data_IF_853929392515
#
_entry.id   IF_853929392515
#
_cell.length_a   1.000
_cell.length_b   1.000
_cell.length_c   1.000
_cell.angle_alpha   90.00
_cell.angle_beta   90.00
_cell.angle_gamma   90.00
#
_symmetry.space_group_name_H-M   'P 1'
#
loop_
_entity.id
_entity.type
_entity.pdbx_description
1 polymer ?
#
# COMPACT_ATOMS: atom_id res chain seq x y z
N UNK A 1 57.55 4.12 -30.56
CA UNK A 1 57.80 4.20 -29.17
C UNK A 1 56.35 5.04 -28.98
N UNK A 2 55.84 4.21 -27.82
CA UNK A 2 54.88 4.46 -27.00
C UNK A 2 53.32 5.75 -27.44
N UNK A 3 52.25 4.84 -27.97
CA UNK A 3 51.13 4.62 -27.51
C UNK A 3 50.53 4.18 -26.28
N UNK A 4 50.33 5.39 -25.41
CA UNK A 4 49.70 4.29 -23.97
C UNK A 4 48.38 5.33 -23.47
N UNK A 5 46.98 4.84 -23.99
CA UNK A 5 45.67 5.62 -24.21
C UNK A 5 45.38 4.95 -22.18
N UNK A 6 45.00 6.57 -21.96
CA UNK A 6 44.46 6.36 -20.54
C UNK A 6 43.27 6.04 -20.32
N UNK A 7 43.04 4.56 -19.49
CA UNK A 7 41.97 4.24 -18.74
C UNK A 7 41.25 4.72 -18.34
N UNK A 8 39.97 5.41 -18.54
CA UNK A 8 39.43 5.67 -17.75
C UNK A 8 38.68 4.64 -17.31
N UNK A 9 38.52 3.82 -16.05
CA UNK A 9 37.87 2.81 -15.31
C UNK A 9 36.85 3.83 -14.65
N UNK A 10 35.49 3.44 -15.54
CA UNK A 10 33.97 4.16 -15.16
C UNK A 10 33.36 3.06 -14.49
N UNK A 11 34.22 2.58 -13.03
CA UNK A 11 33.39 1.94 -11.87
C UNK A 11 32.72 2.32 -11.59
N UNK A 12 30.95 1.64 -13.13
CA UNK A 12 29.88 1.65 -12.18
C UNK A 12 28.64 1.06 -11.01
N UNK A 13 29.08 2.25 -10.09
CA UNK A 13 28.16 1.56 -8.86
C UNK A 13 26.85 1.42 -8.68
N UNK A 14 26.90 0.31 -9.32
CA UNK A 14 25.22 -0.17 -9.69
C UNK A 14 24.96 -0.28 -8.13
N UNK A 15 24.49 1.26 -7.61
CA UNK A 15 23.60 1.02 -6.00
C UNK A 15 22.46 0.21 -6.29
N UNK A 16 22.09 -0.84 -5.82
CA UNK A 16 20.81 -1.25 -5.72
C UNK A 16 19.61 -0.52 -5.45
N UNK A 17 18.73 0.07 -6.24
CA UNK A 17 17.42 0.69 -6.03
C UNK A 17 16.55 -0.39 -5.15
N UNK A 18 16.93 0.06 -4.01
CA UNK A 18 16.00 -0.28 -2.89
C UNK A 18 14.84 0.45 -3.24
N UNK A 19 13.40 -0.02 -3.57
CA UNK A 19 12.07 0.42 -3.85
C UNK A 19 11.93 1.32 -2.33
N UNK A 20 12.17 2.66 -1.91
CA UNK A 20 11.82 3.19 -0.82
C UNK A 20 9.80 3.33 -1.35
N UNK A 21 9.38 3.19 0.24
CA UNK A 21 8.27 3.34 -0.62
C UNK A 21 8.19 5.19 -0.36
N UNK A 22 7.74 5.91 -0.95
CA UNK A 22 7.97 6.98 -0.90
C UNK A 22 6.13 7.99 0.10
N UNK A 23 5.23 7.65 -0.81
CA UNK A 23 4.46 8.30 -0.11
C UNK A 23 4.32 9.70 -0.48
N UNK A 24 4.39 10.42 -1.53
CA UNK A 24 4.97 11.72 -1.67
C UNK A 24 3.47 12.24 -1.35
N UNK A 25 2.56 11.70 -1.67
CA UNK A 25 1.13 12.76 -1.89
C UNK A 25 0.49 12.85 -0.68
N UNK A 26 0.95 11.78 0.52
CA UNK A 26 0.13 11.47 1.48
C UNK A 26 1.23 11.36 3.03
N UNK A 27 2.26 11.96 2.86
CA UNK A 27 3.05 11.59 4.01
C UNK A 27 2.99 12.40 5.04
N UNK A 28 1.66 13.31 4.89
CA UNK A 28 0.75 13.55 6.35
C UNK A 28 -0.06 12.87 7.12
N UNK A 29 0.10 12.05 6.39
CA UNK A 29 -1.11 10.91 7.38
C UNK A 29 0.10 9.94 8.40
N UNK A 30 1.32 10.20 7.94
CA UNK A 30 2.21 9.64 8.95
C UNK A 30 2.43 10.42 10.25
N UNK A 31 2.64 9.74 11.20
CA UNK A 31 3.39 10.87 12.70
C UNK A 31 4.74 10.84 12.26
N UNK A 32 4.93 12.70 12.25
CA UNK A 32 5.70 13.76 12.12
C UNK A 32 6.34 13.21 10.90
N UNK A 33 5.39 12.86 9.76
CA UNK A 33 5.66 12.95 8.61
C UNK A 33 6.52 11.44 8.02
N UNK A 34 7.02 10.91 9.23
CA UNK A 34 8.12 9.50 9.24
C UNK A 34 7.48 8.21 8.65
N UNK A 35 7.73 7.85 7.36
CA UNK A 35 7.53 6.71 6.99
C UNK A 35 8.25 5.60 7.74
N UNK A 36 7.10 4.40 8.06
CA UNK A 36 8.21 2.84 8.28
C UNK A 36 8.74 2.40 7.61
N UNK A 37 9.94 2.07 8.43
CA UNK A 37 11.25 1.10 7.48
C UNK A 37 10.86 -0.29 7.86
N UNK A 38 11.06 -1.21 6.60
CA UNK A 38 10.70 -2.52 6.79
C UNK A 38 11.39 -3.07 5.74
N UNK A 39 12.16 -4.40 5.54
CA UNK A 39 12.70 -4.94 4.67
C UNK A 39 11.52 -5.46 3.29
N UNK A 40 10.34 -5.73 3.92
CA UNK A 40 9.03 -6.39 2.83
C UNK A 40 9.25 -5.23 1.30
N UNK A 41 8.98 -5.77 0.86
CA UNK A 41 9.23 -5.29 -1.10
C UNK A 41 7.62 -5.06 -0.76
N UNK A 42 7.34 -3.61 -0.89
CA UNK A 42 5.73 -3.37 -0.92
C UNK A 42 5.68 -2.01 -2.58
N UNK A 43 4.06 -1.53 -2.68
CA UNK A 43 3.60 -0.77 -3.02
C UNK A 43 2.82 0.35 -2.50
N UNK A 44 3.30 1.56 -2.34
CA UNK A 44 2.87 2.73 -1.66
C UNK A 44 1.71 3.26 -2.34
N UNK A 45 0.68 3.34 -2.07
CA UNK A 45 -0.62 3.59 -2.38
C UNK A 45 -1.60 5.20 -1.77
N UNK A 46 -1.33 5.88 -2.26
CA UNK A 46 -2.16 7.20 -1.33
C UNK A 46 -3.62 7.18 -1.51
N UNK A 47 -4.63 7.13 -0.60
CA UNK A 47 -5.81 7.47 -0.80
C UNK A 47 -5.89 8.90 -0.16
N UNK A 48 -7.22 9.35 0.02
CA UNK A 48 -7.33 10.77 0.44
C UNK A 48 -7.29 10.76 2.23
N UNK A 49 -8.11 9.70 2.58
CA UNK A 49 -7.93 9.57 4.49
C UNK A 49 -6.93 8.51 5.12
N UNK A 50 -6.48 7.92 4.00
CA UNK A 50 -5.52 7.11 4.44
C UNK A 50 -4.25 6.43 3.51
N UNK A 51 -3.31 5.62 4.03
CA UNK A 51 -2.44 5.37 3.01
C UNK A 51 -2.48 3.93 3.43
N UNK A 52 -1.76 2.78 1.94
CA UNK A 52 -1.73 1.48 2.26
C UNK A 52 -0.38 1.14 1.53
N UNK A 53 0.78 0.51 2.38
CA UNK A 53 2.06 -0.40 1.72
C UNK A 53 1.76 -1.70 1.68
N UNK A 54 1.43 -1.98 0.30
CA UNK A 54 0.69 -3.15 -0.20
C UNK A 54 1.65 -3.95 -0.28
N UNK A 55 1.71 -5.30 -0.01
CA UNK A 55 1.91 -6.92 -0.42
C UNK A 55 2.13 -7.22 -1.80
N UNK A 56 2.68 -6.67 -3.32
CA UNK A 56 2.67 -7.40 -4.22
C UNK A 56 2.38 -9.07 -4.55
N UNK A 57 3.18 -9.66 -3.47
CA UNK A 57 3.01 -11.28 -2.91
C UNK A 57 1.68 -11.87 -2.71
N UNK A 58 1.53 -11.19 -1.65
CA UNK A 58 0.94 -11.52 -0.55
C UNK A 58 -1.17 -11.27 -0.82
N UNK A 59 -1.03 -10.13 -1.76
CA UNK A 59 -1.69 -9.38 -2.33
C UNK A 59 -2.62 -8.89 -1.34
N UNK A 60 -2.32 -8.12 -0.36
CA UNK A 60 -2.97 -7.80 0.84
C UNK A 60 -2.04 -6.32 1.60
N UNK A 61 -2.38 -5.42 2.06
CA UNK A 61 -1.66 -4.97 2.99
C UNK A 61 -0.36 -5.57 3.81
N UNK A 62 0.73 -4.83 3.48
CA UNK A 62 1.35 -5.01 5.23
C UNK A 62 1.71 -4.44 6.20
N UNK A 63 1.21 -3.03 5.61
CA UNK A 63 0.38 -1.77 6.61
C UNK A 63 -0.52 -0.80 6.01
N UNK A 64 -1.51 -0.11 7.03
CA UNK A 64 -2.37 0.86 6.58
C UNK A 64 -1.48 1.61 7.04
N UNK A 65 -2.36 2.84 6.94
CA UNK A 65 -1.93 4.06 7.82
C UNK A 65 -3.06 5.14 7.73
N UNK A 66 -3.98 5.50 8.75
CA UNK A 66 -4.88 6.93 9.12
C UNK A 66 -4.81 7.53 9.98
N UNK A 67 -4.95 8.93 10.03
CA UNK A 67 -4.68 10.24 11.06
C UNK A 67 -6.02 10.39 11.34
N UNK A 68 -6.61 9.81 12.80
CA UNK A 68 -7.81 10.03 13.11
C UNK A 68 -8.03 10.58 14.47
N UNK A 69 -8.59 11.80 14.98
CA UNK A 69 -8.93 12.39 15.75
C UNK A 69 -10.66 12.80 16.22
N UNK A 70 -10.72 13.36 17.66
CA UNK A 70 -12.25 13.06 18.13
C UNK A 70 -13.33 13.67 17.27
N UNK A 71 -12.85 15.20 16.46
CA UNK A 71 -13.56 16.00 15.34
C UNK A 71 -14.04 15.39 14.43
N UNK A 72 -13.33 14.63 13.83
CA UNK A 72 -13.25 13.16 12.76
C UNK A 72 -14.22 12.31 12.72
N UNK A 73 -14.42 11.98 13.95
CA UNK A 73 -14.54 10.47 14.52
C UNK A 73 -16.29 10.96 14.84
N UNK A 74 -16.65 12.18 14.94
CA UNK A 74 -17.79 12.84 15.52
C UNK A 74 -18.96 13.48 14.39
N UNK A 75 -18.43 13.90 13.51
CA UNK A 75 -18.97 14.59 12.34
C UNK A 75 -20.30 13.58 11.72
N UNK A 76 -20.43 14.35 11.06
CA UNK A 76 -21.55 13.12 9.96
C UNK A 76 -21.14 12.32 9.19
N UNK A 77 -21.13 10.90 9.13
CA UNK A 77 -20.05 10.04 8.18
C UNK A 77 -21.14 9.64 6.93
N UNK A 78 -20.80 9.39 5.73
CA UNK A 78 -21.49 9.28 4.42
C UNK A 78 -22.30 7.93 4.44
N UNK A 79 -22.85 7.60 3.67
CA UNK A 79 -23.73 6.58 3.82
C UNK A 79 -22.22 5.24 3.08
N UNK A 80 -22.23 3.62 3.65
CA UNK A 80 -21.99 2.97 2.95
C UNK A 80 -22.49 2.75 2.22
N UNK A 81 -21.52 2.78 1.31
CA UNK A 81 -21.70 1.97 -0.56
C UNK A 81 -21.80 0.23 -0.43
N UNK A 82 -20.40 -0.55 0.33
CA UNK A 82 -20.84 -1.89 0.11
C UNK A 82 -20.10 -2.05 -1.58
N UNK A 83 -19.33 -1.03 -2.52
CA UNK A 83 -18.97 -1.50 -3.25
C UNK A 83 -17.70 -1.40 -3.68
N UNK A 84 -17.05 -2.67 -3.42
CA UNK A 84 -15.71 -3.07 -3.40
C UNK A 84 -15.45 -3.26 -5.24
N UNK A 85 -14.24 -2.96 -5.16
CA UNK A 85 -13.42 -2.86 -6.69
C UNK A 85 -12.08 -3.21 -6.53
N UNK A 86 -11.46 -3.40 -7.40
CA UNK A 86 -10.41 -3.85 -7.84
C UNK A 86 -9.24 -2.90 -8.11
N UNK A 87 -8.12 -2.67 -6.98
CA UNK A 87 -6.96 -1.64 -7.18
C UNK A 87 -6.45 -1.40 -8.33
N UNK A 88 -6.86 -0.70 -9.19
CA UNK A 88 -6.71 0.36 -10.53
C UNK A 88 -5.02 -0.13 -10.57
N UNK A 89 -4.29 0.64 -9.56
CA UNK A 89 -2.56 1.33 -9.95
C UNK A 89 -2.07 0.49 -9.77
N UNK A 90 -2.52 -0.57 -9.43
CA UNK A 90 -1.46 -2.04 -8.99
C UNK A 90 -1.29 -3.18 -10.34
N UNK A 91 -0.36 -3.73 -10.56
CA UNK A 91 -0.33 -4.44 -12.05
C UNK A 91 -1.39 -5.71 -11.58
N UNK A 92 -1.81 -6.40 -12.73
CA UNK A 92 -2.79 -7.62 -12.85
C UNK A 92 -2.30 -8.54 -12.07
N UNK A 93 -0.75 -8.81 -12.19
CA UNK A 93 -0.28 -9.99 -11.63
C UNK A 93 -0.27 -9.68 -10.08
N UNK A 94 -0.29 -8.88 -9.54
CA UNK A 94 0.03 -8.06 -8.20
C UNK A 94 -1.18 -7.80 -7.35
N UNK A 95 -2.41 -7.60 -8.26
CA UNK A 95 -3.39 -7.25 -7.40
C UNK A 95 -4.57 -8.45 -7.00
N UNK A 96 -5.21 -8.73 -6.05
CA UNK A 96 -6.66 -9.45 -5.83
C UNK A 96 -7.71 -8.49 -6.34
N UNK A 97 -8.25 -9.84 -7.12
CA UNK A 97 -9.92 -9.52 -7.74
C UNK A 97 -10.71 -9.65 -6.93
N UNK A 98 -12.23 -9.59 -7.68
CA UNK A 98 -13.56 -9.63 -6.58
C UNK A 98 -13.77 -11.16 -6.70
N UNK A 99 -12.86 -12.10 -8.03
CA UNK A 99 -12.96 -13.26 -8.24
C UNK A 99 -12.35 -14.12 -7.18
N UNK A 100 -11.37 -13.68 -6.71
CA UNK A 100 -11.01 -14.63 -5.28
C UNK A 100 -10.98 -14.69 -4.07
N UNK A 101 -11.96 -13.66 -3.52
CA UNK A 101 -12.81 -13.60 -2.46
C UNK A 101 -14.34 -14.41 -2.74
N UNK A 102 -14.64 -14.28 -4.06
CA UNK A 102 -16.25 -14.86 -4.25
C UNK A 102 -16.11 -16.57 -4.23
N UNK A 103 -17.00 -16.90 -2.97
CA UNK A 103 -17.22 -18.38 -2.21
C UNK A 103 -15.52 -19.29 -1.48
N UNK A 104 -14.82 -18.31 -1.19
CA UNK A 104 -13.63 -18.90 -0.65
C UNK A 104 -13.86 -18.60 0.99
N UNK A 105 -14.94 -18.69 1.59
CA UNK A 105 -15.51 -18.58 2.94
C UNK A 105 -14.93 -17.21 3.59
N UNK A 106 -14.02 -16.46 3.12
CA UNK A 106 -13.20 -15.16 3.97
C UNK A 106 -13.93 -14.00 3.84
N UNK A 107 -14.13 -13.55 4.67
CA UNK A 107 -14.35 -11.56 4.56
C UNK A 107 -13.31 -10.78 3.56
N UNK A 108 -13.92 -10.20 2.85
CA UNK A 108 -13.35 -8.67 2.42
C UNK A 108 -12.88 -8.08 3.73
N UNK A 109 -12.38 -8.13 4.70
CA UNK A 109 -11.85 -7.73 6.03
C UNK A 109 -11.30 -5.88 5.56
N UNK A 110 -11.87 -5.29 6.24
CA UNK A 110 -10.93 -3.86 6.48
C UNK A 110 -9.46 -3.43 6.61
N UNK A 111 -8.78 -3.25 6.50
CA UNK A 111 -7.30 -3.00 7.59
C UNK A 111 -7.70 -1.43 7.63
N UNK A 112 -8.04 -0.55 7.27
CA UNK A 112 -8.71 0.91 7.13
C UNK A 112 -10.45 0.93 7.43
N UNK A 113 -10.89 1.14 8.15
CA UNK A 113 -12.60 0.55 8.12
C UNK A 113 -13.01 2.07 7.52
N UNK A 114 -14.14 1.69 6.79
CA UNK A 114 -15.20 2.55 5.85
C UNK A 114 -16.13 3.73 7.02
N UNK A 115 -15.88 2.74 8.32
CA UNK A 115 -16.83 3.47 9.35
C UNK A 115 -15.81 4.89 9.89
N UNK A 116 -14.56 4.51 9.50
CA UNK A 116 -13.39 5.62 9.99
C UNK A 116 -13.77 7.32 8.74
N UNK A 117 -14.58 6.67 7.71
CA UNK A 117 -13.70 7.92 6.77
C UNK A 117 -15.31 8.78 6.65
N UNK A 118 -15.20 10.06 6.54
CA UNK A 118 -15.46 11.35 6.44
C UNK A 118 -16.25 11.69 5.36
N UNK A 119 -15.92 11.72 4.16
CA UNK A 119 -15.84 11.99 2.94
C UNK A 119 -16.54 10.71 2.01
N UNK A 120 -17.94 11.46 1.21
CA UNK A 120 -17.72 10.18 0.12
C UNK A 120 -17.11 9.40 -0.85
N UNK A 121 -16.04 10.34 -0.94
CA UNK A 121 -14.95 9.53 -1.72
C UNK A 121 -13.97 9.15 -0.62
N UNK A 122 -13.96 9.36 0.25
CA UNK A 122 -12.93 8.28 1.32
C UNK A 122 -13.30 6.94 1.36
N UNK A 123 -14.89 6.83 2.02
CA UNK A 123 -16.07 6.15 2.34
C UNK A 123 -15.88 5.16 0.92
N UNK A 124 -15.94 5.43 -0.43
CA UNK A 124 -16.06 4.83 -1.94
C UNK A 124 -14.12 4.28 -1.78
N UNK A 125 -13.21 5.05 -1.46
CA UNK A 125 -11.78 4.42 -1.66
C UNK A 125 -11.72 3.56 -0.46
N UNK A 126 -12.48 3.51 0.55
CA UNK A 126 -12.28 2.50 1.64
C UNK A 126 -12.58 1.31 1.35
N UNK A 127 -13.29 0.95 0.44
CA UNK A 127 -13.69 -0.58 -1.00
C UNK A 127 -12.63 -1.02 -1.34
N UNK A 128 -11.53 -0.30 -2.18
CA UNK A 128 -10.40 -0.75 -2.68
C UNK A 128 -9.75 -2.34 -2.29
N UNK A 129 -9.96 -3.16 -3.39
CA UNK A 129 -9.33 -4.77 -2.61
C UNK A 129 -8.11 -4.76 -1.81
N UNK A 130 -6.67 -2.87 -2.64
CA UNK A 130 -5.86 -2.96 -1.81
C UNK A 130 -5.93 -2.61 -0.57
N UNK A 131 -7.02 -2.19 0.08
CA UNK A 131 -7.53 -2.05 1.63
C UNK A 131 -8.01 -3.10 2.49
N UNK A 132 -8.04 -4.75 1.51
CA UNK A 132 -8.65 -5.54 1.55
C UNK A 132 -8.03 -6.79 2.54
N UNK A 133 -7.99 -7.79 3.04
CA UNK A 133 -7.27 -9.63 3.52
C UNK A 133 -8.67 -10.27 3.73
N UNK A 134 -8.19 -11.60 3.15
CA UNK A 134 -9.38 -12.17 4.18
C UNK A 134 -9.38 -12.65 5.07
N UNK A 135 -10.23 -12.39 5.46
CA UNK A 135 -10.63 -12.64 7.38
C UNK A 135 -11.75 -13.15 7.27
N UNK A 136 -11.40 -14.09 8.30
CA UNK A 136 -12.44 -14.79 9.58
C UNK A 136 -13.38 -14.23 9.38
N UNK A 137 -15.16 -14.74 9.25
CA UNK A 137 -15.88 -13.91 9.05
C UNK A 137 -16.47 -13.88 10.59
N UNK A 138 -16.58 -14.59 11.64
CA UNK A 138 -16.71 -13.96 13.42
C UNK A 138 -15.72 -13.27 13.43
N UNK A 139 -14.51 -13.54 13.41
CA UNK A 139 -13.33 -12.50 13.46
C UNK A 139 -13.71 -11.11 12.93
N UNK A 140 -13.64 -11.01 11.94
CA UNK A 140 -14.05 -9.45 10.92
C UNK A 140 -15.41 -9.00 11.72
N UNK A 141 -16.34 -9.58 11.37
CA UNK A 141 -18.15 -9.28 12.07
C UNK A 141 -17.95 -9.18 13.42
N UNK A 142 -16.89 -9.93 14.64
CA UNK A 142 -17.43 -10.52 15.59
C UNK A 142 -16.28 -9.55 16.29
N UNK A 143 -15.16 -10.01 17.06
CA UNK A 143 -14.07 -9.36 17.84
C UNK A 143 -13.21 -8.25 17.27
N UNK A 144 -13.10 -8.76 16.21
CA UNK A 144 -12.12 -7.43 15.26
C UNK A 144 -12.74 -5.93 15.45
N UNK A 145 -14.42 -5.66 14.75
CA UNK A 145 -14.78 -4.85 14.67
C UNK A 145 -15.42 -4.57 16.53
N UNK A 146 -15.86 -5.32 17.25
CA UNK A 146 -15.95 -5.55 18.51
C UNK A 146 -15.03 -4.62 19.61
N UNK A 147 -14.23 -5.29 19.45
CA UNK A 147 -13.18 -5.54 20.49
C UNK A 147 -11.91 -5.16 20.27
N UNK A 148 -11.88 -4.36 18.68
CA UNK A 148 -10.53 -3.61 18.32
C UNK A 148 -10.79 -2.44 18.16
N UNK A 149 -11.83 -2.43 16.89
CA UNK A 149 -12.09 -1.13 16.09
C UNK A 149 -12.77 -0.53 16.75
N UNK A 150 -14.21 -0.52 17.63
CA UNK A 150 -14.91 0.36 18.33
C UNK A 150 -14.39 0.91 19.74
N UNK A 151 -13.31 -0.16 20.26
CA UNK A 151 -12.46 0.50 21.38
C UNK A 151 -11.72 1.83 21.22
N UNK A 152 -11.25 1.50 19.66
CA UNK A 152 -9.61 2.47 19.41
C UNK A 152 -10.56 4.16 19.20
N UNK A 153 -11.58 3.39 18.01
CA UNK A 153 -12.55 4.85 18.11
C UNK A 153 -13.18 5.55 19.35
N UNK A 154 -13.68 4.88 19.89
CA UNK A 154 -13.71 5.42 21.13
C UNK A 154 -12.54 6.24 22.11
N UNK A 155 -11.63 5.75 22.27
CA UNK A 155 -9.89 6.29 22.83
C UNK A 155 -9.98 7.49 21.64
N UNK A 156 -10.09 7.20 20.48
CA UNK A 156 -9.94 8.33 19.51
C UNK A 156 -10.71 9.74 20.16
N UNK A 157 -12.38 9.23 19.95
CA UNK A 157 -13.18 10.38 20.39
C UNK A 157 -12.83 11.32 21.97
N UNK A 158 -11.95 10.52 22.61
CA UNK A 158 -11.61 11.29 24.12
C UNK A 158 -10.35 11.93 23.88
N UNK A 159 -9.21 11.64 22.74
CA UNK A 159 -7.97 12.22 23.05
C UNK A 159 -8.10 13.56 22.10
N UNK A 160 -7.18 14.78 23.26
CA UNK A 160 -6.89 15.69 22.44
C UNK A 160 -6.29 16.13 21.39
N UNK A 161 -6.00 15.12 20.51
CA UNK A 161 -5.11 15.42 19.26
C UNK A 161 -5.57 14.22 17.98
N UNK A 162 -4.44 14.81 16.69
CA UNK A 162 -4.73 13.52 16.43
C UNK A 162 -4.15 12.18 16.89
N UNK A 163 -4.64 11.51 16.60
CA UNK A 163 -4.29 9.76 17.12
C UNK A 163 -3.72 9.12 15.65
N UNK A 164 -2.99 8.19 15.53
CA UNK A 164 -2.41 7.60 14.45
C UNK A 164 -2.79 5.65 14.35
N UNK A 165 -3.44 5.47 13.56
CA UNK A 165 -3.71 4.27 13.76
C UNK A 165 -3.49 3.44 12.42
N UNK A 166 -2.41 2.57 12.69
CA UNK A 166 -1.52 1.44 11.76
C UNK A 166 -2.12 0.13 12.02
N UNK A 167 -2.62 -0.70 10.53
CA UNK A 167 -3.47 -1.68 10.53
C UNK A 167 -2.92 -2.65 9.67
N UNK A 168 -2.48 -3.87 9.75
CA UNK A 168 -2.12 -4.93 8.74
C UNK A 168 -2.35 -6.72 9.08
N UNK A 169 -1.29 -7.21 9.05
CA UNK A 169 -1.91 -8.63 8.85
C UNK A 169 -0.32 -9.39 9.04
N UNK A 170 0.33 -10.56 9.53
CA UNK A 170 1.42 -11.24 9.50
C UNK A 170 0.85 -12.49 9.07
N UNK A 171 1.97 -13.46 8.65
CA UNK A 171 1.62 -15.10 8.45
C UNK A 171 0.92 -15.73 7.29
N UNK A 172 1.15 -16.63 6.99
CA UNK A 172 0.60 -17.18 6.16
C UNK A 172 -0.52 -18.73 6.14
N UNK A 173 -1.66 -18.70 6.12
CA UNK A 173 -2.57 -19.53 7.03
C UNK A 173 -3.01 -20.17 4.86
N UNK A 174 -2.46 -20.48 4.05
CA UNK A 174 -2.96 -20.73 2.42
C UNK A 174 -3.47 -19.22 1.61
N UNK A 175 -4.08 -19.69 0.99
CA UNK A 175 -4.57 -18.53 -0.05
C UNK A 175 -6.12 -18.51 -0.85
N UNK A 176 -6.61 -17.28 -0.82
CA UNK A 176 -7.75 -18.05 -1.56
C UNK A 176 -7.73 -17.22 -3.14
N UNK A 177 -8.67 -17.78 -3.92
CA UNK A 177 -8.71 -17.51 -4.95
C UNK A 177 -8.02 -18.11 -6.27
N UNK A 178 -8.06 -17.96 -7.18
CA UNK A 178 -7.17 -18.41 -8.47
C UNK A 178 -5.56 -17.33 -8.64
N UNK A 179 -5.99 -15.39 -8.06
CA UNK A 179 -5.26 -14.71 -7.64
C UNK A 179 -4.16 -15.51 -6.48
N UNK A 180 -4.37 -15.97 -5.74
CA UNK A 180 -3.61 -16.52 -4.52
C UNK A 180 -3.31 -15.82 -3.32
N UNK A 181 -4.48 -15.16 -3.26
CA UNK A 181 -4.60 -13.91 -2.33
C UNK A 181 -4.15 -14.49 -0.66
N UNK A 182 -3.19 -14.19 -0.08
CA UNK A 182 -2.69 -14.61 1.49
C UNK A 182 -3.77 -14.79 1.96
N UNK A 183 -4.13 -15.83 2.90
CA UNK A 183 -4.82 -15.59 4.10
C UNK A 183 -3.62 -15.78 5.05
N UNK A 184 -3.84 -14.23 6.02
CA UNK A 184 -2.79 -13.75 6.97
C UNK A 184 -2.82 -15.15 8.08
N UNK A 185 -1.97 -15.13 8.73
CA UNK A 185 -2.37 -16.06 10.17
C UNK A 185 -2.74 -14.94 11.46
N UNK A 186 -2.70 -13.80 11.44
CA UNK A 186 -2.53 -13.17 12.61
C UNK A 186 -3.05 -11.47 12.02
N UNK A 187 -3.54 -10.78 12.45
CA UNK A 187 -4.09 -9.20 12.49
C UNK A 187 -3.66 -8.43 13.60
N UNK A 188 -3.20 -7.17 13.39
CA UNK A 188 -2.39 -6.39 14.22
C UNK A 188 -3.63 -4.96 13.88
N UNK A 189 -3.92 -3.83 14.96
CA UNK A 189 -3.49 -2.89 15.08
C UNK A 189 -3.19 -1.93 16.06
N UNK A 190 -1.87 -1.18 15.34
CA UNK A 190 -1.32 -0.26 16.23
C UNK A 190 -1.83 1.26 16.41
N UNK A 191 -2.14 1.54 18.03
CA UNK A 191 -2.41 2.71 18.12
C UNK A 191 -1.43 3.35 18.40
N UNK A 192 -1.21 5.48 18.26
CA UNK A 192 -0.24 5.82 18.67
C UNK A 192 -0.99 7.01 18.55
N UNK A 193 -0.83 7.67 20.17
CA UNK A 193 -0.87 8.59 20.49
C UNK A 193 0.11 9.65 20.70
N UNK A 194 0.44 10.82 20.39
CA UNK A 194 1.73 11.88 20.24
C UNK A 194 1.11 12.51 21.65
N UNK A 195 0.24 13.13 22.04
CA UNK A 195 0.04 13.93 23.03
C UNK A 195 0.78 13.38 24.01
N UNK A 196 0.59 11.67 24.28
CA UNK A 196 0.72 11.09 25.41
C UNK A 196 2.09 10.47 24.99
N UNK A 197 2.40 10.55 24.18
CA UNK A 197 3.57 9.48 23.82
C UNK A 197 3.13 8.27 24.13
N UNK A 198 2.44 7.31 23.78
CA UNK A 198 1.93 6.08 23.74
C UNK A 198 1.56 5.72 22.83
N UNK A 199 1.74 4.03 22.60
CA UNK A 199 1.26 3.24 21.53
C UNK A 199 1.25 1.84 22.52
N UNK A 200 0.44 1.14 21.82
CA UNK A 200 0.19 -0.39 22.00
C UNK A 200 -0.55 -1.01 20.91
N UNK A 201 -0.52 -1.67 20.49
CA UNK A 201 -1.25 -2.79 19.70
C UNK A 201 -1.89 -3.87 19.66
N UNK A 202 -2.93 -3.97 19.87
CA UNK A 202 -3.83 -5.27 19.00
C UNK A 202 -3.32 -6.44 18.49
N UNK A 203 -3.55 -7.82 18.87
CA UNK A 203 -2.77 -8.93 17.93
C UNK A 203 -3.58 -9.87 18.37
N UNK A 204 -4.12 -10.70 17.15
CA UNK A 204 -5.75 -11.09 17.10
C UNK A 204 -5.15 -12.35 16.02
N UNK A 205 -5.73 -13.67 16.33
CA UNK A 205 -5.39 -14.47 15.19
C UNK A 205 -6.91 -14.30 14.21
N UNK A 206 -6.34 -14.85 13.08
CA UNK A 206 -7.45 -14.75 11.79
C UNK A 206 -8.15 -15.85 11.71
N UNK A 207 -9.18 -16.51 13.09
CA UNK A 207 -9.73 -17.46 13.04
C UNK A 207 -11.18 -17.04 13.55
N UNK A 208 -12.43 -17.97 13.51
CA UNK A 208 -13.65 -18.01 13.73
C UNK A 208 -13.77 -17.95 15.09
N UNK A 209 -12.71 -18.61 15.82
CA UNK A 209 -13.02 -18.86 17.18
C UNK A 209 -11.52 -18.19 18.53
N UNK A 210 -10.88 -17.15 17.24
CA UNK A 210 -10.58 -16.15 18.02
C UNK A 210 -10.57 -15.32 19.06
N UNK A 211 -9.62 -15.40 20.25
CA UNK A 211 -10.21 -14.98 22.04
C UNK A 211 -9.01 -13.32 21.57
N UNK A 212 -9.58 -12.46 22.39
CA UNK A 212 -8.83 -11.43 22.90
C UNK A 212 -7.95 -11.92 23.94
N UNK A 213 -6.78 -10.91 23.97
CA UNK A 213 -5.30 -10.59 24.47
C UNK A 213 -5.43 -9.58 25.11
N UNK A 214 -4.84 -9.21 25.97
CA UNK A 214 -4.20 -8.32 26.68
C UNK A 214 -3.36 -7.21 25.24
N UNK A 215 -3.19 -5.77 24.96
CA UNK A 215 -2.10 -5.45 24.32
C UNK A 215 -1.47 -5.38 24.16
N UNK A 216 -0.19 -6.39 22.68
CA UNK A 216 0.94 -6.36 23.11
C UNK A 216 2.05 -4.34 22.90
N UNK A 217 3.34 -4.85 23.80
CA UNK A 217 4.07 -3.74 23.40
C UNK A 217 4.77 -3.09 21.81
N UNK A 218 4.97 -1.98 21.66
CA UNK A 218 5.46 -1.78 20.64
C UNK A 218 6.72 -2.22 20.45
N UNK A 219 7.73 -2.56 21.30
CA UNK A 219 8.66 -3.16 20.82
C UNK A 219 7.87 -4.57 20.17
N UNK A 220 7.32 -5.26 20.77
CA UNK A 220 6.74 -6.86 20.95
C UNK A 220 6.68 -6.88 19.37
N UNK A 221 5.55 -5.73 18.55
CA UNK A 221 5.24 -5.75 17.37
C UNK A 221 6.16 -5.32 16.63
N UNK A 222 7.30 -4.57 16.97
CA UNK A 222 8.50 -4.49 15.89
C UNK A 222 9.05 -5.73 15.66
N UNK A 223 9.49 -6.48 16.81
CA UNK A 223 10.28 -7.82 16.71
C UNK A 223 8.82 -8.78 16.16
N UNK A 224 7.25 -8.78 16.13
CA UNK A 224 6.79 -9.57 15.40
C UNK A 224 6.15 -9.40 13.69
N UNK A 225 6.72 -8.15 13.60
CA UNK A 225 6.38 -7.32 12.14
C UNK A 225 7.81 -7.34 11.24
N UNK A 226 8.93 -7.10 11.80
CA UNK A 226 10.05 -6.47 11.16
C UNK A 226 9.95 -5.18 10.79
N UNK A 227 9.03 -4.21 11.24
CA UNK A 227 8.58 -2.86 10.95
C UNK A 227 8.46 -1.76 11.80
N UNK A 228 9.80 -1.12 11.76
CA UNK A 228 9.79 0.24 12.53
C UNK A 228 8.95 1.40 12.35
N UNK A 229 7.82 1.48 13.15
CA UNK A 229 6.95 2.90 12.77
C UNK A 229 7.73 4.26 13.12
N UNK A 230 8.75 4.10 13.94
CA UNK A 230 9.56 5.33 14.05
C UNK A 230 8.66 6.07 15.13
N UNK A 231 7.95 5.80 15.96
CA UNK A 231 6.97 6.40 16.43
C UNK A 231 7.97 6.66 18.21
N UNK A 232 7.73 8.04 18.99
CA UNK A 232 8.22 8.86 19.84
C UNK A 232 7.69 8.38 21.00
N UNK A 233 7.80 7.70 21.70
CA UNK A 233 7.54 7.50 23.22
C UNK A 233 8.05 7.67 24.32
N UNK A 234 7.00 7.58 25.23
CA UNK A 234 7.46 8.29 26.84
C UNK A 234 8.68 7.24 27.59
N UNK A 235 9.86 8.01 27.90
CA UNK A 235 10.80 6.96 28.08
C UNK A 235 11.83 6.86 27.19
N UNK A 236 11.59 7.03 25.81
CA UNK A 236 12.60 6.93 24.77
C UNK A 236 13.28 7.82 24.58
N UNK A 237 14.39 8.25 25.92
CA UNK A 237 15.76 9.15 25.71
C UNK A 237 16.32 8.52 24.53
N UNK A 238 17.01 8.83 23.88
CA UNK A 238 17.69 8.59 22.87
C UNK A 238 19.06 7.14 23.23
N UNK A 239 18.51 6.49 22.86
CA UNK A 239 20.00 5.38 21.66
C UNK A 239 19.55 5.60 20.52
N UNK A 240 20.34 6.74 19.79
CA UNK A 240 20.71 6.64 18.65
C UNK A 240 21.22 5.03 18.80
N UNK A 241 20.95 4.20 17.45
CA UNK A 241 21.45 3.11 17.12
C UNK A 241 22.39 3.46 15.88
N UNK A 242 23.57 3.15 16.32
CA UNK A 242 24.94 3.50 15.28
C UNK A 242 24.64 2.79 14.00
N UNK A 243 24.94 3.31 12.81
CA UNK A 243 24.21 2.76 11.38
C UNK A 243 25.02 0.73 11.36
N UNK A 244 24.48 0.11 11.56
CA UNK A 244 24.87 -1.24 11.26
C UNK A 244 25.48 -1.50 10.12
N UNK A 245 27.30 -1.77 10.23
CA UNK A 245 28.22 -2.19 9.74
C UNK A 245 27.17 -3.46 7.85
N UNK A 246 27.75 -2.57 7.06
CA UNK A 246 27.72 -4.18 5.57
C UNK A 246 28.36 -4.74 5.48
N UNK A 247 27.42 -5.83 5.73
CA UNK A 247 27.92 -7.18 5.32
C UNK A 247 27.71 -7.57 3.92
N UNK A 248 28.43 -7.66 3.44
CA UNK A 248 28.64 -7.95 2.02
C UNK A 248 27.77 -9.05 1.21
N UNK A 249 27.64 -8.90 -0.23
CA UNK A 249 26.47 -9.35 -1.18
C UNK A 249 26.75 -11.21 -1.48
N UNK A 250 25.43 -11.33 -1.17
CA UNK A 250 25.29 -12.51 -1.96
C UNK A 250 24.08 -12.22 -2.86
N UNK A 251 24.20 -12.18 -4.62
CA UNK A 251 23.72 -12.10 -5.58
C UNK A 251 22.40 -13.45 -5.52
N UNK A 252 21.44 -13.29 -5.39
CA UNK A 252 19.92 -13.95 -5.81
C UNK A 252 19.49 -13.21 -7.01
N UNK A 253 18.65 -14.01 -7.81
CA UNK A 253 18.31 -13.89 -9.14
C UNK A 253 17.49 -12.85 -9.72
N UNK A 254 17.87 -12.24 -10.92
CA UNK A 254 17.35 -11.17 -11.17
C UNK A 254 15.56 -11.72 -11.99
N UNK A 255 14.46 -11.47 -11.27
CA UNK A 255 13.51 -11.57 -11.87
C UNK A 255 13.36 -9.98 -12.52
N UNK A 256 12.39 -10.25 -13.06
CA UNK A 256 12.48 -9.04 -13.98
C UNK A 256 11.51 -7.98 -13.46
N UNK A 257 12.34 -6.92 -13.11
CA UNK A 257 11.04 -5.97 -12.05
C UNK A 257 10.24 -5.06 -12.87
N UNK A 258 9.36 -5.02 -12.27
CA UNK A 258 8.07 -3.84 -13.03
C UNK A 258 8.26 -2.32 -11.92
N UNK A 259 7.71 -1.24 -12.57
CA UNK A 259 7.70 0.06 -12.62
C UNK A 259 6.70 0.76 -12.94
N UNK A 260 6.14 1.51 -12.08
CA UNK A 260 5.03 2.73 -12.67
C UNK A 260 5.41 3.51 -13.46
N UNK A 261 5.50 4.43 -14.21
CA UNK A 261 5.14 5.86 -14.53
C UNK A 261 4.09 6.54 -14.09
N UNK A 262 3.95 7.24 -13.78
CA UNK A 262 2.73 7.98 -13.57
C UNK A 262 2.49 9.66 -14.38
N UNK A 263 1.29 9.86 -15.03
CA UNK A 263 0.43 10.58 -16.30
C UNK A 263 -0.67 11.27 -15.33
N UNK A 264 -0.24 12.06 -14.56
CA UNK A 264 -1.18 13.73 -13.88
C UNK A 264 -2.02 14.32 -15.33
N UNK A 265 -1.20 14.45 -16.71
CA UNK A 265 -1.47 14.86 -17.51
C UNK A 265 -0.49 14.31 -18.58
N UNK A 266 -0.58 14.98 -19.88
CA UNK A 266 0.43 14.35 -20.90
C UNK A 266 1.86 15.02 -20.46
N UNK A 267 2.87 14.25 -20.71
CA UNK A 267 4.22 13.99 -20.36
C UNK A 267 5.07 13.74 -21.60
N UNK A 268 5.67 14.05 -22.57
CA UNK A 268 6.52 13.73 -23.86
C UNK A 268 8.05 13.54 -23.51
N UNK A 269 8.33 13.77 -22.06
CA UNK A 269 9.16 13.40 -21.74
C UNK A 269 9.29 12.18 -21.01
N UNK A 270 8.46 11.82 -20.08
CA UNK A 270 8.32 10.55 -19.62
C UNK A 270 7.75 9.63 -20.79
N UNK A 271 7.22 10.08 -21.86
CA UNK A 271 6.92 8.61 -22.58
C UNK A 271 8.33 8.33 -23.83
N UNK A 272 9.17 9.02 -23.97
CA UNK A 272 10.05 9.25 -24.61
C UNK A 272 10.98 8.22 -24.04
N UNK A 273 11.29 8.64 -22.66
CA UNK A 273 12.17 7.77 -21.69
C UNK A 273 11.83 6.36 -21.66
N UNK A 274 10.18 6.18 -21.78
CA UNK A 274 9.74 4.61 -21.57
C UNK A 274 10.24 4.15 -23.13
N UNK A 275 9.63 4.90 -24.25
CA UNK A 275 9.52 4.26 -25.42
C UNK A 275 11.32 3.74 -25.89
N UNK A 276 12.20 4.63 -25.20
CA UNK A 276 13.71 4.49 -25.53
C UNK A 276 14.21 2.68 -24.50
N UNK A 277 13.46 2.63 -23.68
CA UNK A 277 13.72 1.77 -22.78
C UNK A 277 13.13 0.28 -23.80
N UNK A 278 11.97 0.76 -24.42
CA UNK A 278 11.48 -0.69 -25.19
C UNK A 278 12.22 -0.74 -26.15
N UNK A 279 12.49 -0.01 -27.38
CA UNK A 279 13.36 -0.29 -28.11
C UNK A 279 14.86 -0.33 -28.05
N UNK A 280 15.16 0.06 -27.10
CA UNK A 280 16.73 -0.67 -25.93
C UNK A 280 16.18 -2.34 -26.10
N UNK A 281 14.99 -2.94 -26.13
CA UNK A 281 14.40 -4.16 -25.35
C UNK A 281 14.52 -4.68 -23.68
N UNK A 282 14.70 -3.58 -23.40
CA UNK A 282 14.38 -3.92 -21.73
C UNK A 282 12.97 -3.97 -21.37
N UNK A 283 12.20 -3.62 -21.95
CA UNK A 283 10.79 -4.10 -21.35
C UNK A 283 10.09 -5.38 -22.20
N UNK A 284 9.19 -5.72 -21.15
CA UNK A 284 8.27 -7.15 -22.15
C UNK A 284 7.28 -6.74 -21.82
N UNK A 285 6.74 -5.70 -21.42
CA UNK A 285 5.05 -5.29 -21.55
C UNK A 285 4.36 -3.87 -21.15
N UNK A 286 4.08 -3.28 -21.53
CA UNK A 286 3.07 -2.00 -20.54
C UNK A 286 1.82 -2.23 -20.72
N UNK A 287 1.28 -1.84 -19.73
CA UNK A 287 -0.37 -1.94 -19.07
C UNK A 287 -0.64 -0.25 -19.14
N UNK A 288 -1.40 0.52 -20.05
CA UNK A 288 -1.82 1.52 -19.58
C UNK A 288 -2.78 1.41 -18.43
N UNK A 289 -3.41 2.40 -17.39
CA UNK A 289 -4.07 1.95 -16.75
C UNK A 289 -4.78 3.38 -16.33
N UNK A 290 -5.71 3.80 -16.30
CA UNK A 290 -6.47 4.94 -15.74
C UNK A 290 -8.16 4.53 -14.60
N UNK A 291 -8.03 5.98 -14.64
CA UNK A 291 -9.73 5.99 -13.73
C UNK A 291 -9.94 6.79 -14.65
N UNK A 292 -10.38 8.27 -14.45
CA UNK A 292 -11.21 9.41 -15.43
C UNK A 292 -11.06 9.17 -16.86
N UNK A 293 -9.25 9.52 -17.05
CA UNK A 293 -8.72 10.35 -17.83
C UNK A 293 -8.47 9.22 -19.13
N UNK A 294 -9.54 8.23 -19.90
CA UNK A 294 -9.63 7.92 -20.85
C UNK A 294 -8.73 8.00 -22.10
N UNK A 295 -9.04 9.56 -21.99
CA UNK A 295 -8.42 10.28 -23.65
C UNK A 295 -6.86 10.38 -23.17
N UNK A 296 -6.36 10.66 -22.17
CA UNK A 296 -4.92 10.38 -21.53
C UNK A 296 -4.27 9.25 -21.80
N UNK A 297 -5.32 8.18 -21.17
CA UNK A 297 -4.82 6.66 -21.62
C UNK A 297 -4.76 6.52 -22.96
N UNK A 298 -5.96 6.53 -23.77
CA UNK A 298 -5.80 6.09 -25.17
C UNK A 298 -4.56 7.03 -25.82
N UNK A 299 -4.15 7.97 -25.61
CA UNK A 299 -3.47 8.84 -26.48
C UNK A 299 -1.75 8.69 -26.14
N UNK A 300 -1.76 7.90 -24.62
CA UNK A 300 -0.70 7.10 -24.47
C UNK A 300 -0.46 5.74 -25.02
N UNK A 301 -1.24 4.86 -25.14
CA UNK A 301 -1.44 3.05 -25.84
C UNK A 301 -1.18 3.61 -27.73
N UNK A 302 -2.00 4.69 -28.05
CA UNK A 302 -1.72 5.13 -29.18
C UNK A 302 -0.25 5.39 -29.89
N UNK A 303 0.89 6.28 -29.00
CA UNK A 303 1.76 6.82 -28.69
C UNK A 303 2.59 5.39 -28.96
N UNK A 304 2.77 4.94 -27.85
CA UNK A 304 3.97 3.85 -27.39
C UNK A 304 3.70 3.07 -28.58
N UNK A 305 2.29 2.29 -29.18
CA UNK A 305 2.18 1.48 -30.13
C UNK A 305 2.83 1.98 -31.70
N UNK A 306 2.63 3.30 -31.77
CA UNK A 306 2.88 3.69 -33.10
C UNK A 306 4.79 3.89 -33.34
N UNK A 307 5.11 4.05 -31.86
CA UNK A 307 6.76 4.68 -31.82
C UNK A 307 7.17 3.30 -31.36
N UNK A 308 6.79 1.90 -30.84
CA UNK A 308 7.34 1.23 -30.63
C UNK A 308 6.44 0.03 -31.08
N UNK A 309 7.15 -1.28 -30.69
CA UNK A 309 6.85 -2.79 -31.36
C UNK A 309 6.01 -3.29 -30.49
N UNK A 310 5.87 -2.93 -29.22
CA UNK A 310 5.27 -3.21 -28.10
C UNK A 310 3.64 -3.07 -28.09
N UNK A 311 2.70 -4.01 -27.95
CA UNK A 311 1.19 -3.45 -27.91
C UNK A 311 0.97 -3.20 -26.71
N UNK A 312 0.83 -1.92 -26.06
CA UNK A 312 -0.10 -1.54 -24.78
C UNK A 312 -1.44 -1.76 -24.58
N UNK A 313 -1.43 -2.33 -23.49
CA UNK A 313 -2.80 -2.84 -23.27
C UNK A 313 -3.86 -1.80 -22.24
N UNK A 314 -4.86 -1.62 -22.27
CA UNK A 314 -5.38 -0.36 -21.57
C UNK A 314 -6.51 -1.41 -20.72
N UNK A 315 -6.89 -0.53 -19.66
CA UNK A 315 -7.62 -1.09 -18.27
C UNK A 315 -8.36 0.14 -17.45
N UNK A 316 -9.08 0.23 -17.38
CA UNK A 316 -9.60 1.20 -17.07
C UNK A 316 -10.14 0.49 -15.30
N UNK A 317 -9.86 1.71 -14.17
CA UNK A 317 -10.11 1.37 -12.44
C UNK A 317 -10.52 2.59 -11.84
N UNK A 318 -11.54 2.62 -11.66
CA UNK A 318 -11.73 3.60 -10.45
C UNK A 318 -13.01 2.92 -9.08
N UNK A 319 -13.35 3.36 -7.78
CA UNK A 319 -13.91 3.49 -7.12
C UNK A 319 -15.27 3.69 -8.65
N UNK A 320 -16.07 2.58 -8.48
CA UNK A 320 -17.66 2.37 -9.39
C UNK A 320 -18.01 3.83 -9.19
N UNK A 321 -18.67 4.46 -10.35
CA UNK A 321 -19.00 5.58 -10.32
C UNK A 321 -20.50 5.84 -9.11
N UNK A 322 -20.52 6.66 -7.97
CA UNK A 322 -21.23 7.17 -7.33
C UNK A 322 -21.99 8.22 -7.32
N UNK A 323 -23.53 8.81 -7.31
CA UNK A 323 -23.84 9.75 -7.83
C UNK A 323 -23.74 11.31 -7.24
N UNK A 324 -22.90 11.06 -6.54
CA UNK A 324 -22.34 12.24 -5.45
C UNK A 324 -20.78 12.34 -5.03
N UNK A 325 -20.21 11.44 -5.86
CA UNK A 325 -18.43 11.39 -5.61
C UNK A 325 -18.12 11.63 -6.83
N UNK A 326 -17.40 12.99 -6.79
CA UNK A 326 -16.53 13.54 -8.22
C UNK A 326 -15.01 12.85 -7.60
N UNK A 327 -14.52 11.96 -8.52
CA UNK A 327 -13.31 11.69 -7.96
C UNK A 327 -12.18 12.03 -8.87
N UNK A 328 -11.66 13.22 -7.67
CA UNK A 328 -10.56 13.82 -8.95
C UNK A 328 -9.31 12.99 -9.30
N UNK A 329 -9.12 12.36 -9.93
CA UNK A 329 -7.59 11.07 -10.26
C UNK A 329 -8.07 11.45 -12.00
N UNK A 330 -7.38 12.49 -12.35
CA UNK A 330 -6.88 12.69 -14.19
C UNK A 330 -5.79 11.92 -14.36
N UNK A 331 -5.14 10.63 -13.16
CA UNK A 331 -3.92 10.29 -13.46
C UNK A 331 -3.84 8.78 -14.20
N UNK A 332 -3.26 8.46 -15.19
CA UNK A 332 -3.18 7.52 -16.05
C UNK A 332 -1.68 6.61 -16.00
N UNK A 333 -1.30 5.83 -15.74
CA UNK A 333 -0.36 4.95 -15.03
C UNK A 333 0.36 3.87 -16.19
N UNK A 334 1.24 3.94 -16.46
CA UNK A 334 1.89 2.89 -17.43
C UNK A 334 2.73 2.19 -16.56
N UNK A 335 1.81 1.10 -16.37
CA UNK A 335 2.76 -0.17 -15.71
C UNK A 335 3.77 -1.04 -17.18
N UNK A 336 4.93 -0.82 -16.57
CA UNK A 336 5.87 -1.00 -17.25
C UNK A 336 6.88 -2.50 -16.26
N UNK A 337 6.83 -3.32 -17.78
CA UNK A 337 7.57 -4.71 -16.88
C UNK A 337 9.11 -4.98 -17.58
N UNK A 338 10.22 -4.90 -16.84
CA UNK A 338 11.30 -5.23 -17.13
C UNK A 338 12.05 -6.80 -18.03
N UNK A 339 12.17 -6.56 -19.11
CA UNK A 339 12.94 -8.25 -19.41
C UNK A 339 13.89 -8.63 -18.47
#
# INVERSE_FOLDING_TARGET
>A
MNLLAKLFLFSSLWLPLSALALFDQCQDLFPAQQIPSTAQVGRDLCFDDFAVYYSPSDKKPIYTVEKLNGEKLQAPHPRRTNQFYEEARLPAHERALLADYRGSGYDRGHNVPAGDMTSERGMAQSFSLANMMPQARQNNQGIWAKRVEEPTRMYIKRAPGNVYVFTGSVGNAGSIGKGKVTIPSHLYKLVYDPAKKLAWAYWVENTDDAQMTAPISYAELIQRTGIDFHLALEGSESKSSKPAEKSSSESKPTVGGWYPVFFDQYSAEKLVTLISHIKAGKVASVQIQYDRNLELAQKLVQEIQVQSSLQATLSQSSPPDSANVIYERNRVIAIVRSK
#
